data_IF_046731921785
#
_entry.id   IF_046731921785
#
_cell.length_a   1.000
_cell.length_b   1.000
_cell.length_c   1.000
_cell.angle_alpha   90.00
_cell.angle_beta   90.00
_cell.angle_gamma   90.00
#
_symmetry.space_group_name_H-M   'P 1'
#
loop_
_entity.id
_entity.type
_entity.pdbx_description
1 polymer ?
#
# COMPACT_ATOMS: atom_id res chain seq x y z
N UNK A 1 44.25 -52.26 -40.80
CA UNK A 1 42.83 -51.89 -40.91
C UNK A 1 42.65 -51.40 -39.63
N UNK A 2 43.55 -50.10 -39.02
CA UNK A 2 42.65 -49.71 -37.85
C UNK A 2 41.52 -48.72 -37.66
N UNK A 3 40.51 -49.31 -37.11
CA UNK A 3 39.47 -47.99 -36.72
C UNK A 3 39.71 -47.60 -35.64
N UNK A 4 39.82 -45.85 -36.09
CA UNK A 4 39.62 -44.52 -34.95
C UNK A 4 38.44 -44.73 -35.03
N UNK A 5 37.65 -44.86 -33.63
CA UNK A 5 36.71 -44.49 -32.70
C UNK A 5 36.74 -43.00 -32.59
N UNK A 6 36.10 -41.99 -33.01
CA UNK A 6 35.77 -40.29 -32.50
C UNK A 6 34.84 -40.48 -31.41
N UNK A 7 35.32 -40.43 -30.06
CA UNK A 7 34.66 -40.15 -28.79
C UNK A 7 33.83 -38.65 -29.49
N UNK A 8 32.52 -38.69 -29.54
CA UNK A 8 32.12 -36.99 -29.35
C UNK A 8 31.47 -36.67 -28.00
N UNK A 9 32.41 -35.97 -26.83
CA UNK A 9 32.44 -35.45 -25.95
C UNK A 9 31.06 -34.28 -26.18
N UNK A 10 29.84 -34.13 -26.16
CA UNK A 10 28.72 -33.16 -25.88
C UNK A 10 28.89 -32.73 -24.42
N UNK A 11 29.26 -31.72 -24.54
CA UNK A 11 29.58 -30.71 -23.12
C UNK A 11 28.53 -29.85 -23.20
N UNK A 12 26.98 -30.33 -22.27
CA UNK A 12 26.09 -29.67 -22.01
C UNK A 12 26.31 -28.63 -20.90
N UNK A 13 26.43 -27.48 -21.64
CA UNK A 13 26.25 -26.25 -20.95
C UNK A 13 25.11 -25.73 -20.33
N UNK A 14 24.95 -26.32 -18.88
CA UNK A 14 23.81 -26.42 -18.24
C UNK A 14 23.40 -24.31 -18.02
N UNK A 15 22.66 -23.57 -18.21
CA UNK A 15 22.41 -22.36 -18.33
C UNK A 15 21.66 -22.02 -16.85
N UNK A 16 21.88 -22.26 -15.73
CA UNK A 16 21.44 -21.84 -14.58
C UNK A 16 20.86 -20.37 -14.47
N UNK A 17 19.68 -20.39 -15.02
CA UNK A 17 18.81 -19.04 -15.09
C UNK A 17 18.83 -18.75 -13.51
N UNK A 18 19.58 -18.38 -12.74
CA UNK A 18 19.38 -17.33 -11.25
C UNK A 18 18.20 -16.42 -11.43
N UNK A 19 16.75 -17.09 -11.25
CA UNK A 19 15.33 -16.29 -11.24
C UNK A 19 15.79 -14.96 -9.99
N UNK A 20 16.15 -13.98 -10.47
CA UNK A 20 16.41 -13.23 -9.41
C UNK A 20 14.74 -12.81 -8.33
N UNK A 21 14.54 -13.78 -7.57
CA UNK A 21 13.67 -13.45 -6.28
C UNK A 21 13.37 -11.95 -6.12
N UNK A 22 12.61 -11.76 -6.33
CA UNK A 22 12.55 -10.19 -5.69
C UNK A 22 11.61 -10.38 -4.40
N UNK A 23 11.95 -9.58 -3.20
CA UNK A 23 11.59 -9.74 -2.12
C UNK A 23 9.89 -9.94 -2.22
N UNK A 24 9.03 -10.68 -1.36
CA UNK A 24 7.98 -11.19 -1.40
C UNK A 24 6.83 -10.10 -1.22
N UNK A 25 5.91 -9.13 -1.96
CA UNK A 25 5.11 -8.46 -1.75
C UNK A 25 4.41 -8.38 -0.49
N UNK A 26 4.80 -6.73 0.40
CA UNK A 26 4.03 -6.99 1.64
C UNK A 26 2.77 -6.99 1.22
N UNK A 27 1.76 -7.72 1.79
CA UNK A 27 0.04 -7.79 1.53
C UNK A 27 -0.69 -7.50 3.49
N UNK A 28 -1.17 -6.52 3.00
CA UNK A 28 -2.40 -6.22 4.08
C UNK A 28 -3.85 -6.18 3.42
N UNK A 29 -4.17 -6.90 4.09
CA UNK A 29 -6.22 -6.86 3.47
C UNK A 29 -7.19 -6.77 4.85
N UNK A 30 -8.40 -6.68 4.47
CA UNK A 30 -9.45 -6.53 5.31
C UNK A 30 -10.83 -6.13 4.52
N UNK A 31 -11.70 -5.89 5.36
CA UNK A 31 -12.88 -5.64 4.19
C UNK A 31 -13.65 -3.99 5.32
N UNK A 32 -14.34 -3.36 4.35
CA UNK A 32 -14.79 -2.36 4.91
C UNK A 32 -16.25 -2.50 4.60
N UNK A 33 -17.70 -2.49 5.53
CA UNK A 33 -18.67 -2.79 5.45
C UNK A 33 -19.23 -1.33 4.88
N UNK A 34 -18.59 -1.57 3.43
CA UNK A 34 -19.48 -0.11 2.58
C UNK A 34 -19.35 -0.63 1.15
N UNK A 35 -20.21 0.11 0.35
CA UNK A 35 -20.19 -0.37 -1.10
C UNK A 35 -18.60 -0.12 -1.66
N UNK A 36 -18.21 -0.48 -2.40
CA UNK A 36 -17.21 -0.40 -3.58
C UNK A 36 -16.73 1.05 -4.01
N UNK A 37 -17.66 1.67 -4.17
CA UNK A 37 -17.84 3.18 -4.61
C UNK A 37 -17.46 4.25 -3.74
N UNK A 38 -17.82 3.96 -2.07
CA UNK A 38 -18.20 4.58 -1.11
C UNK A 38 -16.78 4.63 -0.60
N UNK A 39 -16.07 3.33 -0.82
CA UNK A 39 -14.81 3.07 -0.33
C UNK A 39 -13.40 3.29 -1.51
N UNK A 40 -13.95 3.04 -2.42
CA UNK A 40 -13.07 4.12 -4.08
C UNK A 40 -12.84 5.68 -3.33
N UNK A 41 -13.71 6.63 -2.86
CA UNK A 41 -14.03 8.07 -2.93
C UNK A 41 -13.06 8.14 -1.64
N UNK A 42 -12.45 7.04 -0.81
CA UNK A 42 -12.01 7.15 0.10
C UNK A 42 -10.49 7.79 -0.33
N UNK A 43 -9.52 6.80 -0.88
CA UNK A 43 -9.00 6.67 -1.46
C UNK A 43 -8.53 7.61 -2.51
N UNK A 44 -9.45 8.42 -3.46
CA UNK A 44 -9.53 9.09 -4.66
C UNK A 44 -10.37 10.46 -4.46
N UNK A 45 -10.32 10.95 -3.48
CA UNK A 45 -11.02 12.33 -3.06
C UNK A 45 -10.30 13.20 -1.79
N UNK A 46 -9.70 14.37 -1.94
CA UNK A 46 -9.30 15.53 -0.84
C UNK A 46 -9.80 14.83 0.30
N UNK A 47 -11.42 15.12 0.43
CA UNK A 47 -11.97 14.43 1.74
C UNK A 47 -11.77 13.05 2.30
N UNK A 48 -12.09 12.26 1.07
CA UNK A 48 -12.10 11.14 1.39
C UNK A 48 -10.86 10.72 2.47
N UNK A 49 -9.35 10.47 1.70
CA UNK A 49 -8.42 10.75 2.10
C UNK A 49 -8.15 11.43 2.98
N UNK A 50 -8.62 11.94 4.34
CA UNK A 50 -8.67 12.11 5.37
C UNK A 50 -9.03 11.15 6.55
N UNK A 51 -9.82 10.22 6.01
CA UNK A 51 -10.61 9.03 6.76
C UNK A 51 -9.40 7.66 7.14
N UNK A 52 -8.50 8.37 6.27
CA UNK A 52 -7.43 7.32 6.01
C UNK A 52 -6.40 7.63 7.60
N UNK A 53 -6.64 8.83 8.17
CA UNK A 53 -5.90 8.95 9.31
C UNK A 53 -5.15 10.50 9.40
N UNK A 54 -5.14 10.92 7.90
CA UNK A 54 -4.25 12.29 8.15
C UNK A 54 -5.14 13.51 8.40
N UNK A 55 -4.61 14.59 8.48
CA UNK A 55 -5.05 15.70 9.00
C UNK A 55 -5.42 16.74 7.97
N UNK A 56 -4.87 16.50 6.58
CA UNK A 56 -4.93 17.06 5.91
C UNK A 56 -4.75 16.45 4.49
N UNK A 57 -5.46 16.32 3.18
CA UNK A 57 -5.06 16.02 2.28
C UNK A 57 -5.83 16.79 1.10
N UNK A 58 -4.73 16.33 -0.13
CA UNK A 58 -5.56 17.18 -1.54
C UNK A 58 -4.80 16.19 -2.43
N UNK A 59 -5.92 15.45 -3.39
CA UNK A 59 -5.71 14.74 -4.58
C UNK A 59 -5.96 14.83 -6.08
N UNK A 60 -5.01 14.79 -7.10
CA UNK A 60 -5.40 14.97 -8.35
C UNK A 60 -5.30 13.97 -8.49
N UNK A 61 -6.36 13.49 -9.19
CA UNK A 61 -6.56 12.05 -9.47
C UNK A 61 -6.52 11.93 -10.47
N UNK A 62 -5.62 11.56 -11.84
CA UNK A 62 -5.01 11.34 -13.01
C UNK A 62 -3.45 10.82 -12.52
N UNK A 63 -3.53 9.89 -13.97
CA UNK A 63 -1.78 9.44 -14.27
C UNK A 63 -0.67 10.99 -13.92
N UNK A 64 -0.13 10.25 -13.09
CA UNK A 64 1.57 11.26 -13.16
C UNK A 64 0.88 12.18 -11.70
N UNK A 65 -0.62 12.68 -11.59
CA UNK A 65 -0.82 13.26 -10.88
C UNK A 65 -0.71 13.17 -9.43
N UNK A 66 -0.99 13.88 -7.95
CA UNK A 66 -0.60 13.60 -6.79
C UNK A 66 -1.52 13.02 -5.74
N UNK A 67 -0.85 12.75 -4.66
CA UNK A 67 -2.11 12.61 -3.44
C UNK A 67 -0.60 13.42 -2.26
N UNK A 68 -0.78 14.43 -1.78
CA UNK A 68 -0.28 15.33 -0.98
C UNK A 68 -1.23 15.07 0.76
N UNK A 69 -0.10 14.73 1.54
CA UNK A 69 -1.04 14.87 2.54
C UNK A 69 -0.22 15.40 4.06
N UNK A 70 -0.55 15.78 4.87
CA UNK A 70 -0.27 15.94 6.08
C UNK A 70 -1.15 15.64 8.05
N UNK A 71 -0.12 15.04 8.57
CA UNK A 71 -0.41 14.43 9.22
C UNK A 71 -0.44 15.74 10.61
N UNK A 72 0.12 16.70 10.68
CA UNK A 72 -0.49 17.85 11.79
C UNK A 72 -1.32 18.28 11.36
N UNK A 73 -2.57 18.38 12.63
CA UNK A 73 -3.96 19.56 11.84
C UNK A 73 -3.33 20.88 11.59
N UNK A 74 -2.11 21.40 12.47
CA UNK A 74 -1.82 23.17 12.09
C UNK A 74 -0.71 22.84 11.16
N UNK A 75 -0.04 21.79 10.27
CA UNK A 75 0.64 21.95 9.02
C UNK A 75 0.16 22.40 7.69
N UNK A 76 0.65 22.76 7.18
CA UNK A 76 0.06 23.27 5.47
C UNK A 76 0.58 22.57 4.60
N UNK A 77 -0.28 22.29 3.59
CA UNK A 77 0.32 20.85 2.47
C UNK A 77 1.31 21.87 1.22
N UNK A 78 1.91 21.24 1.30
CA UNK A 78 3.30 21.90 0.58
C UNK A 78 4.58 22.54 1.51
N UNK A 79 4.47 21.91 2.65
CA UNK A 79 5.56 22.61 3.73
C UNK A 79 6.47 21.39 4.21
N UNK A 80 7.17 21.38 4.37
CA UNK A 80 8.68 20.27 4.52
C UNK A 80 7.98 19.21 5.17
N UNK A 81 7.05 18.88 5.99
CA UNK A 81 6.43 17.75 6.72
C UNK A 81 5.32 17.44 5.54
N UNK A 82 5.11 17.63 4.57
CA UNK A 82 4.23 16.95 3.62
C UNK A 82 4.91 15.76 2.39
N UNK A 83 3.46 14.43 3.00
CA UNK A 83 4.15 13.66 1.91
C UNK A 83 3.61 13.67 0.49
N UNK A 84 4.19 13.31 -0.28
CA UNK A 84 3.59 13.39 -1.76
C UNK A 84 3.55 11.98 -2.73
N UNK A 85 2.56 11.70 -2.38
CA UNK A 85 2.15 10.19 -3.84
C UNK A 85 1.76 10.45 -4.96
N UNK A 86 2.85 9.99 -5.86
CA UNK A 86 2.51 9.92 -7.13
C UNK A 86 1.26 8.73 -7.76
N UNK A 87 0.76 9.39 -8.42
CA UNK A 87 -0.17 8.39 -9.06
C UNK A 87 0.17 7.59 -10.17
N UNK A 88 0.50 6.13 -10.12
CA UNK A 88 0.91 5.15 -11.20
C UNK A 88 -0.02 4.88 -12.16
N UNK A 89 -0.80 4.77 -11.61
CA UNK A 89 -1.80 3.95 -12.47
C UNK A 89 -3.10 4.37 -11.52
N UNK A 90 -4.51 3.72 -12.42
CA UNK A 90 -5.99 3.05 -11.58
C UNK A 90 -6.78 2.65 -12.23
N UNK A 91 -7.81 1.87 -11.84
CA UNK A 91 -8.97 1.60 -12.72
C UNK A 91 -10.14 2.08 -11.72
N UNK A 92 -11.09 3.10 -12.02
CA UNK A 92 -11.91 3.37 -11.11
C UNK A 92 -12.80 2.10 -10.51
N UNK A 93 -12.82 2.25 -8.97
CA UNK A 93 -13.38 1.15 -8.18
C UNK A 93 -12.35 -0.19 -8.17
N UNK A 94 -11.54 -0.31 -8.84
CA UNK A 94 -10.74 -1.68 -8.79
C UNK A 94 -9.25 -1.77 -8.05
N UNK A 95 -8.95 -0.26 -8.53
CA UNK A 95 -7.04 -0.76 -8.54
C UNK A 95 -7.30 0.74 -8.43
N UNK A 96 -5.78 1.37 -7.41
CA UNK A 96 -5.10 2.52 -7.19
C UNK A 96 -3.53 2.15 -7.03
N UNK A 97 -3.01 2.38 -7.77
CA UNK A 97 -1.23 2.20 -7.99
C UNK A 97 -1.02 3.44 -7.55
N UNK A 98 0.29 3.93 -6.28
CA UNK A 98 0.60 5.07 -5.98
C UNK A 98 2.16 4.56 -5.42
N UNK A 99 3.09 5.81 -5.21
CA UNK A 99 4.89 5.61 -5.01
C UNK A 99 4.70 6.59 -4.30
N UNK A 100 5.79 6.64 -3.19
CA UNK A 100 5.99 7.79 -2.67
C UNK A 100 6.90 9.00 -3.55
N UNK A 101 6.67 10.17 -4.14
CA UNK A 101 7.63 10.77 -4.84
C UNK A 101 8.52 11.38 -3.72
N UNK A 102 7.42 12.30 -2.37
CA UNK A 102 8.48 12.68 -1.35
C UNK A 102 8.27 12.58 -0.39
N UNK A 103 8.79 12.86 0.95
CA UNK A 103 8.55 12.60 2.04
C UNK A 103 9.30 13.49 2.95
N UNK A 104 9.15 13.98 4.55
CA UNK A 104 9.65 14.50 5.21
C UNK A 104 11.08 14.06 5.43
N UNK A 105 12.15 15.14 5.55
CA UNK A 105 13.44 14.69 5.94
C UNK A 105 13.75 13.57 6.84
N UNK A 106 12.72 13.48 8.08
CA UNK A 106 13.41 12.91 9.58
C UNK A 106 12.16 11.45 8.63
N UNK A 107 11.93 11.32 7.33
CA UNK A 107 11.12 10.14 7.16
C UNK A 107 12.59 8.95 7.04
N UNK A 108 12.59 7.81 8.08
CA UNK A 108 14.36 7.25 7.94
C UNK A 108 13.82 6.50 6.73
N UNK A 109 13.58 6.11 5.51
CA UNK A 109 13.70 5.04 4.62
C UNK A 109 13.91 5.62 3.30
N UNK A 110 14.72 6.80 3.16
CA UNK A 110 14.59 7.69 1.87
C UNK A 110 15.05 7.01 0.46
N UNK A 111 16.05 5.73 1.13
CA UNK A 111 16.52 5.02 -0.05
C UNK A 111 15.63 4.22 -0.58
N UNK A 112 15.31 3.34 0.33
CA UNK A 112 14.23 2.24 -0.04
C UNK A 112 13.00 2.51 -0.88
N UNK A 113 12.24 3.93 0.01
CA UNK A 113 11.22 4.09 -0.74
C UNK A 113 11.31 4.87 -2.29
N UNK A 114 12.40 4.85 -2.87
CA UNK A 114 12.38 4.69 -4.40
C UNK A 114 12.18 3.82 -4.95
N UNK A 115 12.59 2.81 -4.69
CA UNK A 115 12.55 1.15 -5.08
C UNK A 115 11.09 0.82 -4.93
N UNK A 116 10.36 1.52 -4.47
CA UNK A 116 8.94 1.15 -3.88
C UNK A 116 7.96 1.68 -4.31
N UNK A 117 6.50 0.87 -4.23
CA UNK A 117 5.71 1.24 -4.72
C UNK A 117 4.23 0.38 -4.28
N UNK A 118 3.24 1.20 -3.89
CA UNK A 118 1.50 0.42 -3.68
C UNK A 118 0.57 0.72 -4.47
N UNK A 119 0.09 -1.00 -4.56
CA UNK A 119 -1.28 -1.19 -5.28
C UNK A 119 -2.15 -1.63 -4.47
N UNK A 120 -3.14 -0.67 -4.06
CA UNK A 120 -4.48 -0.66 -3.21
C UNK A 120 -5.41 -1.50 -4.80
N UNK A 121 -6.44 -2.56 -4.34
CA UNK A 121 -7.27 -3.19 -4.97
C UNK A 121 -8.61 -3.00 -3.85
N UNK A 122 -9.32 -3.11 -4.76
CA UNK A 122 -10.55 -2.78 -4.52
C UNK A 122 -11.56 -4.10 -4.74
N UNK A 123 -12.25 -4.98 -4.29
CA UNK A 123 -13.37 -6.19 -4.72
C UNK A 123 -14.66 -6.39 -4.05
N UNK A 124 -15.52 -5.85 -4.61
CA UNK A 124 -16.95 -6.00 -3.93
C UNK A 124 -16.92 -7.45 -3.76
N UNK A 125 -18.02 -7.54 -2.31
CA UNK A 125 -18.17 -8.84 -1.64
C UNK A 125 -19.40 -8.41 -0.69
N UNK A 126 -20.45 -9.07 -1.41
CA UNK A 126 -21.63 -8.48 -1.27
C UNK A 126 -22.15 -7.24 -0.76
N UNK A 127 -22.76 -6.47 -0.22
CA UNK A 127 -22.76 -4.79 0.33
C UNK A 127 -21.16 -4.64 1.10
N UNK A 128 -19.92 -5.11 0.99
CA UNK A 128 -18.99 -5.10 1.80
C UNK A 128 -17.79 -4.64 0.47
N UNK A 129 -16.70 -3.96 0.91
CA UNK A 129 -15.52 -4.25 0.08
C UNK A 129 -14.55 -4.86 1.12
N UNK A 130 -13.77 -5.28 0.12
CA UNK A 130 -12.55 -6.08 0.42
C UNK A 130 -11.71 -5.57 0.31
N UNK A 131 -10.55 -4.73 0.82
CA UNK A 131 -9.70 -3.87 0.36
C UNK A 131 -7.82 -4.71 0.65
N UNK A 132 -7.25 -4.93 -0.97
CA UNK A 132 -6.12 -5.08 -0.48
C UNK A 132 -4.81 -4.31 -1.21
N UNK A 133 -3.97 -4.28 -0.23
CA UNK A 133 -2.59 -3.18 -0.22
C UNK A 133 -2.02 -3.94 -0.09
N UNK A 134 -1.39 -4.01 -1.20
CA UNK A 134 -0.20 -4.64 -1.92
C UNK A 134 1.54 -3.54 -1.80
N UNK A 135 2.20 -3.66 -0.96
CA UNK A 135 3.73 -3.21 -0.96
C UNK A 135 4.59 -3.83 -2.06
N UNK A 136 5.24 -3.23 -3.03
CA UNK A 136 6.02 -4.15 -4.00
C UNK A 136 7.42 -3.49 -4.08
N UNK A 137 8.40 -3.96 -4.49
CA UNK A 137 9.78 -3.29 -4.85
C UNK A 137 11.04 -3.08 -3.62
N UNK A 138 10.53 -4.12 -2.49
CA UNK A 138 11.32 -3.69 -1.11
C UNK A 138 12.25 -4.95 -1.35
N UNK A 139 13.34 -4.40 -0.90
CA UNK A 139 15.22 -5.26 -1.38
C UNK A 139 14.91 -6.13 0.36
N UNK A 140 16.09 -6.62 -0.52
CA UNK A 140 16.75 -7.91 1.30
C UNK A 140 17.88 -6.73 2.30
N UNK A 141 18.11 -5.63 2.19
CA UNK A 141 18.91 -4.46 2.52
C UNK A 141 17.67 -4.33 3.78
N UNK A 142 18.35 -3.30 4.98
CA UNK A 142 17.86 -3.58 6.25
C UNK A 142 17.00 -2.50 6.41
N UNK A 143 17.26 -1.59 5.23
CA UNK A 143 16.58 -0.51 5.53
C UNK A 143 15.04 -0.56 4.92
N UNK A 144 14.63 -1.32 3.94
CA UNK A 144 13.68 -2.31 2.99
C UNK A 144 13.33 -2.70 3.78
N UNK A 145 13.51 -3.87 4.34
CA UNK A 145 13.34 -4.76 5.29
C UNK A 145 12.20 -4.01 6.50
N UNK A 146 13.69 -3.10 7.06
CA UNK A 146 12.56 -2.05 8.31
C UNK A 146 11.15 -1.17 7.39
N UNK A 147 11.42 -0.45 6.83
CA UNK A 147 10.33 0.01 5.68
C UNK A 147 9.02 -0.99 5.52
N UNK A 148 9.48 -2.23 4.68
CA UNK A 148 8.37 -3.21 5.14
C UNK A 148 7.70 -3.33 5.82
N UNK A 149 8.47 -3.87 7.30
CA UNK A 149 7.31 -3.59 8.64
C UNK A 149 6.56 -2.27 9.18
N UNK A 150 7.38 -1.43 8.55
CA UNK A 150 6.52 0.22 9.12
C UNK A 150 5.35 0.44 8.19
N UNK A 151 5.48 0.13 6.87
CA UNK A 151 4.06 0.18 6.37
C UNK A 151 3.55 -1.06 6.36
N UNK A 152 3.74 -2.28 7.21
CA UNK A 152 2.50 -3.49 6.67
C UNK A 152 1.76 -2.91 8.31
N UNK A 153 1.98 -2.07 9.21
CA UNK A 153 1.76 -1.68 10.59
C UNK A 153 0.83 -0.88 9.87
N UNK A 154 1.17 0.25 9.28
CA UNK A 154 0.52 1.56 8.65
C UNK A 154 -0.63 1.53 7.76
N UNK A 155 -0.43 0.37 6.73
CA UNK A 155 -1.79 -0.04 6.35
C UNK A 155 -2.40 -0.60 7.01
N UNK A 156 -2.30 -1.58 7.95
CA UNK A 156 -3.08 -2.14 8.83
C UNK A 156 -4.06 -0.72 9.85
N UNK A 157 -3.33 -0.17 10.19
CA UNK A 157 -4.00 1.72 10.91
C UNK A 157 -5.00 1.76 9.84
N UNK A 158 -4.73 2.27 8.40
CA UNK A 158 -5.38 2.78 7.50
C UNK A 158 -6.75 1.88 7.46
N UNK A 159 -6.29 0.60 7.46
CA UNK A 159 -7.77 -0.38 7.16
C UNK A 159 -9.02 0.19 8.34
N UNK A 160 -7.88 -0.42 9.89
CA UNK A 160 -8.58 0.20 10.96
C UNK A 160 -9.73 1.76 10.56
N UNK A 161 -8.50 2.59 10.54
CA UNK A 161 -9.36 4.06 10.35
C UNK A 161 -10.57 4.18 9.14
N UNK A 162 -10.14 3.52 7.74
CA UNK A 162 -11.21 3.05 7.08
C UNK A 162 -12.34 2.75 7.33
N UNK A 163 -12.35 1.58 8.01
CA UNK A 163 -13.24 0.93 8.44
C UNK A 163 -14.53 1.49 9.74
N UNK A 164 -14.03 2.02 10.14
CA UNK A 164 -14.80 2.06 11.55
C UNK A 164 -16.32 3.04 11.82
N UNK A 165 -15.85 4.21 10.49
CA UNK A 165 -17.13 4.86 10.44
C UNK A 165 -18.50 3.86 9.89
N UNK A 166 -18.10 2.85 8.88
CA UNK A 166 -19.09 1.45 8.36
C UNK A 166 -19.26 0.57 9.53
N UNK A 167 -18.89 0.49 10.37
CA UNK A 167 -18.73 -0.37 11.59
C UNK A 167 -20.31 -0.51 11.68
N UNK A 168 -20.98 -1.71 12.08
CA UNK A 168 -22.60 -1.73 12.60
C UNK A 168 -22.29 -1.07 14.25
N UNK A 169 -22.99 -0.08 14.57
CA UNK A 169 -23.13 0.89 15.70
C UNK A 169 -23.53 -0.80 16.72
N UNK A 170 -23.16 -1.38 17.54
CA UNK A 170 -23.50 -2.34 18.25
C UNK A 170 -24.58 -1.90 19.39
N UNK A 171 -25.91 -1.91 18.73
CA UNK A 171 -26.47 -1.25 20.41
C UNK A 171 -26.09 -1.49 21.51
N UNK A 172 -25.67 -2.61 21.59
CA UNK A 172 -25.21 -3.76 23.33
C UNK A 172 -24.30 -3.11 23.51
N UNK A 173 -22.93 -2.61 22.92
CA UNK A 173 -21.96 -1.90 22.88
C UNK A 173 -22.01 -0.72 23.72
N UNK A 174 -22.45 -0.34 23.17
CA UNK A 174 -23.47 1.26 23.78
C UNK A 174 -23.52 1.52 25.05
N UNK A 175 -24.32 0.42 25.41
CA UNK A 175 -25.02 0.30 27.21
C UNK A 175 -23.90 -0.32 27.84
N UNK A 176 -23.14 -1.03 27.69
CA UNK A 176 -21.73 -1.34 28.30
C UNK A 176 -20.56 -0.47 28.17
N UNK A 177 -20.53 0.45 27.64
CA UNK A 177 -19.30 1.41 27.80
C UNK A 177 -20.36 2.57 28.64
N UNK A 178 -21.48 3.16 28.70
CA UNK A 178 -22.36 3.85 29.40
C UNK A 178 -22.51 3.10 30.92
N UNK A 179 -22.56 2.20 31.03
CA UNK A 179 -22.51 1.51 32.37
C UNK A 179 -21.01 1.41 33.31
N UNK A 180 -20.10 1.40 32.74
CA UNK A 180 -18.59 1.19 33.11
C UNK A 180 -18.31 2.80 33.20
N UNK A 181 -18.79 3.85 33.13
CA UNK A 181 -18.05 4.99 33.52
C UNK A 181 -18.87 5.35 34.82
N UNK A 182 -19.39 4.85 35.27
CA UNK A 182 -20.21 5.39 37.16
C UNK A 182 -19.18 4.33 38.01
#
# INVERSE_FOLDING_TARGET
MTKVSRLLAIFAMGFMVSAAQGAEPQVTEGFVNAPVGDVWRIFTTSEGFKATGVAHAEVDLRIGGTIRTHYDPKGVLGDAETIVNEILAYEPQRMLTIRIKDAPASFPYRTAMRATWTVIYFTPSGDMTHVRIVGLGYGDDAESQAMRKFFAEGNRQTLDHIAKPFWPKCAHCEKEAAQGSG
#
